data_IF_708429792483
#
_entry.id   IF_708429792483
#
_cell.length_a   1.000
_cell.length_b   1.000
_cell.length_c   1.000
_cell.angle_alpha   90.00
_cell.angle_beta   90.00
_cell.angle_gamma   90.00
#
_symmetry.space_group_name_H-M   'P 1'
#
loop_
_entity.id
_entity.type
_entity.pdbx_description
1 polymer ?
#
# COMPACT_ATOMS: atom_id res chain seq x y z
N UNK A 1 -2.97 -13.15 8.00
CA UNK A 1 -3.83 -11.94 7.14
C UNK A 1 -5.15 -12.50 8.45
N UNK A 2 -5.19 -13.96 8.50
CA UNK A 2 -6.67 -14.68 9.23
C UNK A 2 -7.18 -14.00 11.24
N UNK A 3 -6.14 -13.24 11.00
CA UNK A 3 -5.98 -13.09 12.90
C UNK A 3 -6.88 -11.86 12.76
N UNK A 4 -6.83 -10.57 11.45
CA UNK A 4 -7.14 -9.53 11.65
C UNK A 4 -8.45 -9.71 10.47
N UNK A 5 -7.63 -10.20 9.58
CA UNK A 5 -9.49 -9.81 8.45
C UNK A 5 -10.14 -11.32 8.77
N UNK A 6 -10.37 -11.91 9.08
CA UNK A 6 -11.23 -12.61 9.33
C UNK A 6 -11.40 -13.76 8.37
N UNK A 7 -10.04 -14.01 7.52
CA UNK A 7 -10.33 -15.02 5.93
C UNK A 7 -10.97 -13.78 5.43
N UNK A 8 -11.44 -12.55 5.01
CA UNK A 8 -12.26 -12.03 4.42
C UNK A 8 -11.34 -11.22 3.29
N UNK A 9 -10.18 -11.03 3.41
CA UNK A 9 -9.52 -10.74 2.42
C UNK A 9 -8.28 -11.26 2.01
N UNK A 10 -7.71 -11.11 0.83
CA UNK A 10 -6.53 -11.86 -0.32
C UNK A 10 -5.45 -11.19 0.35
N UNK A 11 -4.32 -12.25 0.74
CA UNK A 11 -3.08 -11.11 0.82
C UNK A 11 -2.62 -10.63 -0.35
N UNK A 12 -1.91 -9.55 -0.44
CA UNK A 12 -2.07 -9.11 -1.73
C UNK A 12 -0.44 -8.89 -2.00
N UNK A 13 0.18 -9.71 -2.78
CA UNK A 13 1.37 -9.58 -3.41
C UNK A 13 1.85 -8.77 -3.90
N UNK A 14 1.48 -7.93 -5.24
CA UNK A 14 1.84 -6.39 -5.78
C UNK A 14 0.60 -5.24 -5.41
N UNK A 15 1.21 -4.23 -5.93
CA UNK A 15 0.19 -3.03 -5.50
C UNK A 15 -1.40 -2.88 -6.30
N UNK A 16 -1.61 -3.57 -7.36
CA UNK A 16 -2.61 -3.99 -8.09
C UNK A 16 -2.93 -5.64 -8.13
N UNK A 17 -4.07 -5.91 -7.57
CA UNK A 17 -4.21 -7.17 -8.40
C UNK A 17 -3.99 -7.22 -10.13
N UNK A 18 -3.89 -8.69 -10.58
CA UNK A 18 -3.29 -8.93 -11.63
C UNK A 18 -4.21 -9.32 -12.71
N UNK A 19 -6.12 -8.98 -12.03
CA UNK A 19 -7.43 -8.91 -12.41
C UNK A 19 -7.37 -7.16 -12.88
N UNK A 20 -6.85 -6.49 -12.61
CA UNK A 20 -7.02 -4.70 -13.19
C UNK A 20 -5.84 -4.88 -14.56
N UNK A 21 -6.83 -3.91 -15.32
CA UNK A 21 -5.99 -3.60 -16.62
C UNK A 21 -4.26 -3.08 -16.93
N UNK A 22 -3.30 -3.40 -17.21
CA UNK A 22 -1.61 -3.59 -17.07
C UNK A 22 -1.41 -4.00 -16.06
N UNK A 23 -1.68 -4.37 -15.15
CA UNK A 23 -1.44 -5.12 -13.93
C UNK A 23 -0.86 -6.99 -13.76
N UNK A 24 -1.40 -7.37 -14.85
CA UNK A 24 -0.60 -8.83 -14.51
C UNK A 24 0.79 -8.64 -15.28
N UNK A 25 1.42 -8.57 -14.41
CA UNK A 25 2.82 -8.34 -14.32
C UNK A 25 3.42 -9.18 -13.13
N UNK A 26 4.47 -10.28 -13.76
CA UNK A 26 5.24 -11.07 -12.74
C UNK A 26 6.54 -10.50 -12.09
N UNK A 27 5.98 -10.41 -10.89
CA UNK A 27 6.80 -9.86 -10.29
C UNK A 27 6.66 -11.05 -8.85
N UNK A 28 8.04 -11.11 -8.25
CA UNK A 28 8.54 -11.79 -7.48
C UNK A 28 7.90 -11.45 -5.94
N UNK A 29 7.03 -12.09 -5.34
CA UNK A 29 6.29 -11.59 -3.92
C UNK A 29 7.71 -11.01 -2.91
N UNK A 30 7.46 -10.39 -2.22
CA UNK A 30 8.28 -10.37 -0.82
C UNK A 30 7.44 -11.33 -0.19
N UNK A 31 8.38 -12.00 0.42
CA UNK A 31 7.74 -13.19 1.44
C UNK A 31 8.56 -12.57 2.90
N UNK A 32 7.47 -12.80 3.95
CA UNK A 32 7.64 -12.53 5.06
C UNK A 32 8.67 -13.53 5.68
N UNK A 33 9.88 -13.01 6.15
CA UNK A 33 10.95 -13.53 6.74
C UNK A 33 11.82 -12.89 7.61
N UNK A 34 11.68 -12.82 8.68
CA UNK A 34 12.37 -11.74 10.25
C UNK A 34 13.94 -12.08 9.96
N UNK A 35 14.18 -13.12 9.65
CA UNK A 35 16.01 -13.73 9.60
C UNK A 35 16.49 -13.00 8.52
N UNK A 36 15.99 -13.04 6.81
CA UNK A 36 16.57 -12.19 6.27
C UNK A 36 16.33 -11.02 6.18
N UNK A 37 15.04 -10.36 6.73
CA UNK A 37 15.14 -9.25 6.91
C UNK A 37 16.20 -7.86 8.03
N UNK A 38 16.59 -9.19 8.89
CA UNK A 38 17.74 -9.16 10.12
C UNK A 38 18.88 -8.88 9.32
N UNK A 39 19.25 -9.93 8.53
CA UNK A 39 20.45 -10.15 7.62
C UNK A 39 20.74 -9.13 6.53
N UNK A 40 19.37 -8.16 5.97
CA UNK A 40 19.78 -7.49 4.98
C UNK A 40 19.77 -6.53 6.33
N UNK A 41 19.64 -5.44 7.24
CA UNK A 41 20.16 -4.64 8.01
C UNK A 41 21.21 -4.70 8.58
N UNK A 42 21.93 -6.06 8.74
CA UNK A 42 23.03 -6.01 8.63
C UNK A 42 24.01 -6.10 7.94
N UNK A 43 23.62 -6.42 6.75
CA UNK A 43 24.42 -6.37 5.79
C UNK A 43 24.52 -4.50 4.91
N UNK A 44 23.68 -3.42 5.34
CA UNK A 44 23.39 -2.72 5.15
C UNK A 44 23.99 -1.61 6.31
N UNK A 45 24.48 -2.05 7.32
CA UNK A 45 25.45 -1.22 8.69
C UNK A 45 24.44 -1.35 9.40
N UNK A 46 23.23 -1.58 10.27
CA UNK A 46 22.19 -1.56 10.67
C UNK A 46 23.15 -3.02 11.66
N UNK A 47 23.53 -2.35 12.69
CA UNK A 47 23.90 -3.42 14.05
C UNK A 47 23.28 -3.31 15.35
N UNK A 48 22.78 -4.52 15.86
CA UNK A 48 22.49 -4.02 17.35
C UNK A 48 23.10 -3.74 18.30
N UNK A 49 22.55 -2.68 18.59
CA UNK A 49 23.16 -1.38 19.74
C UNK A 49 22.65 -2.11 21.15
N UNK A 50 22.91 -1.02 22.08
CA UNK A 50 22.23 -1.11 23.72
C UNK A 50 20.91 -0.61 23.37
N UNK A 51 20.42 -1.89 23.95
CA UNK A 51 18.55 -1.47 24.18
C UNK A 51 18.05 -2.32 23.32
N UNK A 52 18.39 -3.27 22.71
CA UNK A 52 17.78 -3.70 21.66
C UNK A 52 17.63 -3.23 20.21
N UNK A 53 17.84 -2.11 19.99
CA UNK A 53 17.62 -1.20 18.55
C UNK A 53 18.88 -1.26 18.08
N UNK A 54 18.58 -1.62 16.58
CA UNK A 54 19.63 -1.39 15.65
C UNK A 54 20.58 0.37 15.26
N UNK A 55 21.89 0.06 15.10
CA UNK A 55 21.79 1.33 14.88
C UNK A 55 23.41 1.66 14.14
N UNK A 56 23.19 2.21 13.63
CA UNK A 56 24.11 2.62 11.97
C UNK A 56 24.98 4.39 12.46
N UNK A 57 26.44 4.55 12.20
CA UNK A 57 26.78 6.04 12.20
C UNK A 57 26.32 6.94 13.79
N UNK A 58 25.58 5.99 14.85
CA UNK A 58 25.39 6.81 16.45
C UNK A 58 23.80 7.15 16.00
N UNK A 59 23.15 6.37 15.28
CA UNK A 59 21.64 6.95 14.64
C UNK A 59 20.92 5.57 15.21
N UNK A 60 19.83 5.92 15.74
CA UNK A 60 19.20 4.22 16.11
C UNK A 60 17.99 4.30 15.01
N UNK A 61 17.67 3.08 14.60
CA UNK A 61 16.47 2.58 13.77
C UNK A 61 15.25 2.91 13.95
N UNK A 62 14.86 4.38 13.66
CA UNK A 62 13.53 4.43 14.60
C UNK A 62 12.67 4.89 13.01
N UNK A 63 11.70 4.22 12.81
CA UNK A 63 10.92 4.56 11.89
C UNK A 63 9.46 5.05 12.54
N UNK A 64 8.44 5.91 11.71
CA UNK A 64 7.65 6.66 12.12
C UNK A 64 6.14 6.10 11.43
N UNK A 65 5.17 5.15 11.59
CA UNK A 65 4.20 4.70 10.97
C UNK A 65 3.06 5.67 11.76
N UNK A 66 2.32 6.43 10.21
CA UNK A 66 0.94 7.16 10.64
C UNK A 66 0.25 6.11 10.05
N UNK A 67 -1.05 6.34 11.25
CA UNK A 67 -2.14 6.03 10.80
C UNK A 67 -3.13 6.49 11.60
N UNK A 68 -4.96 5.76 10.51
CA UNK A 68 -6.06 7.02 10.54
C UNK A 68 -6.73 5.82 11.93
N UNK A 69 -6.64 7.55 12.70
CA UNK A 69 -7.19 6.85 14.60
C UNK A 69 -8.26 5.66 14.63
N UNK A 70 -9.41 6.32 13.42
CA UNK A 70 -10.85 6.27 13.05
C UNK A 70 -11.17 4.45 12.77
N UNK A 71 -9.41 4.27 11.76
CA UNK A 71 -9.56 2.66 11.42
C UNK A 71 -9.32 1.61 12.50
N UNK A 72 -9.91 1.26 13.02
CA UNK A 72 -9.60 -0.16 13.80
C UNK A 72 -8.94 -1.19 13.53
N UNK A 73 -8.63 -1.53 11.80
CA UNK A 73 -8.19 -2.45 10.93
C UNK A 73 -6.36 -1.62 11.11
N UNK A 74 -6.71 -0.36 10.84
CA UNK A 74 -4.90 0.04 10.70
C UNK A 74 -4.51 -0.11 11.94
N UNK A 75 -4.94 -0.05 13.33
CA UNK A 75 -4.45 0.52 14.19
C UNK A 75 -4.08 -0.92 14.79
N UNK A 76 -4.79 -2.24 14.09
CA UNK A 76 -4.23 -3.59 14.50
C UNK A 76 -3.18 -4.09 13.85
N UNK A 77 -3.18 -3.36 12.55
CA UNK A 77 -1.68 -3.88 11.39
C UNK A 77 -0.88 -3.20 12.34
N UNK A 78 -0.88 -1.93 12.75
CA UNK A 78 0.22 -1.14 13.27
C UNK A 78 0.91 -1.43 14.87
N UNK A 79 -0.05 -2.03 15.94
CA UNK A 79 0.44 -2.73 16.86
C UNK A 79 0.99 -3.84 16.40
N UNK A 80 0.48 -4.85 15.53
CA UNK A 80 1.42 -5.86 14.84
C UNK A 80 2.65 -5.81 14.68
N UNK A 81 2.81 -4.91 13.88
CA UNK A 81 3.73 -4.37 12.45
C UNK A 81 4.84 -3.77 13.86
N UNK A 82 4.19 -3.09 14.81
CA UNK A 82 4.89 -2.36 15.72
C UNK A 82 6.13 -3.89 16.36
N UNK A 83 5.27 -4.96 17.13
CA UNK A 83 5.53 -6.14 18.06
C UNK A 83 6.81 -6.80 16.41
N UNK A 84 6.55 -7.02 15.65
CA UNK A 84 7.65 -7.54 14.72
C UNK A 84 8.46 -7.17 14.51
N UNK A 85 8.64 -5.72 14.44
CA UNK A 85 9.40 -4.83 14.05
C UNK A 85 10.65 -4.14 15.17
N UNK A 86 10.22 -4.73 16.55
CA UNK A 86 10.93 -4.90 17.30
C UNK A 86 11.80 -6.06 17.77
N UNK A 87 11.52 -7.07 17.18
CA UNK A 87 11.98 -8.33 16.94
C UNK A 87 12.83 -8.51 16.66
N UNK A 88 13.18 -7.82 15.21
CA UNK A 88 14.77 -7.36 14.65
C UNK A 88 15.63 -6.12 14.51
N UNK A 89 14.95 -5.55 15.89
CA UNK A 89 15.82 -4.20 16.38
C UNK A 89 15.25 -3.13 15.55
N UNK A 90 13.98 -2.80 15.05
CA UNK A 90 14.11 -1.60 14.67
C UNK A 90 12.93 -1.11 15.45
N UNK A 91 13.03 0.45 16.26
CA UNK A 91 11.90 0.88 16.25
C UNK A 91 10.95 1.51 15.84
N UNK A 92 9.33 0.73 15.61
CA UNK A 92 8.52 1.37 14.78
C UNK A 92 7.49 2.55 16.28
N UNK A 93 7.43 3.75 15.59
CA UNK A 93 6.79 4.37 16.70
C UNK A 93 5.42 4.75 15.98
N UNK A 94 4.12 4.18 16.21
CA UNK A 94 2.85 4.32 15.94
C UNK A 94 2.10 5.64 16.24
N UNK A 95 2.05 6.25 15.41
CA UNK A 95 0.99 7.77 15.27
C UNK A 95 -0.70 7.77 14.84
N UNK A 96 -1.05 7.60 15.69
CA UNK A 96 -2.08 7.60 15.31
C UNK A 96 -3.36 9.02 15.30
N UNK A 97 -3.67 9.28 14.05
CA UNK A 97 -3.99 10.77 13.78
C UNK A 97 -5.68 10.82 13.34
N UNK A 98 -6.46 12.03 13.68
CA UNK A 98 -7.99 11.66 13.38
C UNK A 98 -7.69 11.77 11.62
N UNK A 99 -9.32 11.61 10.97
CA UNK A 99 -9.18 11.58 9.49
C UNK A 99 -8.03 12.85 9.09
N UNK A 100 -8.38 14.38 9.22
CA UNK A 100 -7.97 15.50 8.39
C UNK A 100 -6.55 15.73 8.48
N UNK A 101 -6.19 15.39 10.12
CA UNK A 101 -4.70 15.43 10.78
C UNK A 101 -3.76 14.37 10.06
N UNK A 102 -4.31 13.18 9.62
CA UNK A 102 -4.00 12.02 8.97
C UNK A 102 -3.94 12.19 7.40
N UNK A 103 -4.44 13.07 7.04
CA UNK A 103 -4.56 13.52 5.60
C UNK A 103 -3.58 14.33 5.30
N UNK A 104 -3.51 15.38 6.30
CA UNK A 104 -2.28 17.00 6.24
C UNK A 104 -1.22 16.47 6.44
N UNK A 105 -0.52 15.52 6.93
CA UNK A 105 0.63 14.45 7.16
C UNK A 105 0.72 14.03 6.52
N UNK A 106 0.09 12.98 5.30
CA UNK A 106 -0.14 12.63 4.49
C UNK A 106 0.70 13.53 3.15
N UNK A 107 -0.04 14.54 2.93
CA UNK A 107 0.36 15.65 2.26
C UNK A 107 1.58 15.85 2.13
N UNK A 108 1.67 16.88 3.44
CA UNK A 108 3.51 17.03 4.05
C UNK A 108 4.28 16.44 3.57
N UNK A 109 4.12 14.70 3.89
CA UNK A 109 5.26 13.88 3.58
C UNK A 109 5.82 13.79 4.95
N UNK A 110 5.03 14.48 5.76
CA UNK A 110 5.56 13.74 7.58
C UNK A 110 5.35 12.48 8.19
N UNK A 111 5.98 11.38 7.34
CA UNK A 111 5.32 10.10 8.06
C UNK A 111 7.29 9.21 7.56
N UNK A 112 7.59 8.11 7.52
CA UNK A 112 8.35 7.24 7.17
C UNK A 112 7.60 6.39 6.52
N UNK A 113 6.79 5.94 6.97
CA UNK A 113 5.66 4.91 6.76
C UNK A 113 3.96 5.53 7.17
N UNK A 114 3.10 4.90 6.02
CA UNK A 114 1.76 5.13 6.39
C UNK A 114 0.86 4.32 5.75
N UNK A 115 -0.27 3.99 6.20
CA UNK A 115 -0.96 3.31 5.39
C UNK A 115 -2.27 4.39 4.29
N UNK A 116 -1.98 3.36 3.09
CA UNK A 116 -2.96 3.89 2.12
C UNK A 116 -3.83 2.88 1.61
N UNK A 117 -5.18 3.32 0.77
CA UNK A 117 -6.03 2.54 -0.30
C UNK A 117 -5.84 2.84 -1.89
N UNK A 118 -5.48 1.85 -2.74
CA UNK A 118 -5.33 2.12 -4.02
C UNK A 118 -7.34 2.57 -4.70
N UNK A 119 -7.06 3.71 -4.74
CA UNK A 119 -8.19 3.86 -5.33
C UNK A 119 -8.61 3.92 -6.77
N UNK A 120 -9.51 3.86 -7.64
CA UNK A 120 -9.95 4.60 -8.71
C UNK A 120 -11.28 4.46 -9.18
N UNK A 121 -11.92 5.19 -9.91
CA UNK A 121 -13.27 5.10 -11.44
C UNK A 121 -12.85 3.14 -11.46
N UNK A 122 -13.82 2.51 -11.95
CA UNK A 122 -13.79 1.20 -11.49
C UNK A 122 -12.91 0.72 -12.17
N UNK A 123 -11.72 -0.47 -11.60
CA UNK A 123 -10.83 -1.21 -12.43
C UNK A 123 -9.90 -0.29 -12.89
N UNK A 124 -9.58 0.91 -13.35
CA UNK A 124 -8.94 1.45 -14.01
C UNK A 124 -7.82 2.14 -13.01
N UNK A 125 -6.09 1.76 -12.92
CA UNK A 125 -5.09 2.21 -12.27
C UNK A 125 -4.46 3.31 -12.72
N UNK A 126 -4.84 4.06 -13.56
CA UNK A 126 -4.73 5.54 -13.83
C UNK A 126 -4.57 6.29 -12.88
N UNK A 127 -5.67 6.19 -12.24
CA UNK A 127 -5.99 7.47 -11.12
C UNK A 127 -5.13 7.09 -10.06
N UNK A 128 -4.76 6.04 -9.56
CA UNK A 128 -3.52 6.16 -8.79
C UNK A 128 -2.53 6.22 -9.00
N UNK A 129 -1.78 6.23 -10.08
CA UNK A 129 -0.79 6.31 -10.92
C UNK A 129 -0.72 8.10 -11.04
N UNK A 130 -1.76 8.80 -11.55
CA UNK A 130 -1.91 9.92 -11.50
C UNK A 130 -1.90 10.71 -10.32
N UNK A 131 -2.06 10.27 -9.47
CA UNK A 131 -1.94 10.91 -7.89
C UNK A 131 0.10 10.50 -7.45
N UNK A 132 0.79 9.53 -7.55
CA UNK A 132 1.48 9.53 -7.35
C UNK A 132 2.62 10.55 -8.03
N UNK A 133 2.52 11.48 -8.90
CA UNK A 133 2.94 12.20 -9.99
C UNK A 133 2.38 13.64 -9.22
N UNK A 134 1.77 14.16 -8.25
CA UNK A 134 0.33 15.04 -7.54
C UNK A 134 0.98 15.14 -6.19
N UNK A 135 1.93 16.77 -6.18
CA UNK A 135 2.31 17.04 -4.58
C UNK A 135 1.35 17.01 -3.66
N UNK A 136 0.00 16.99 -4.23
CA UNK A 136 -0.98 16.75 -2.99
C UNK A 136 -1.56 15.48 -2.61
N UNK A 137 -0.66 14.45 -2.69
CA UNK A 137 -1.41 13.06 -2.70
C UNK A 137 0.11 12.46 -1.48
N UNK A 138 0.00 11.61 -0.96
CA UNK A 138 0.81 10.92 0.10
C UNK A 138 1.93 10.09 -1.33
N UNK A 139 1.19 9.40 -1.99
CA UNK A 139 1.72 8.30 -2.85
C UNK A 139 3.01 9.27 -3.47
N UNK A 140 2.85 10.73 -4.17
CA UNK A 140 4.23 11.61 -4.53
C UNK A 140 5.23 11.66 -3.16
N UNK A 141 4.51 12.31 -2.00
CA UNK A 141 5.81 12.09 -1.30
C UNK A 141 6.47 10.69 -0.85
N UNK A 142 5.57 9.80 -0.65
CA UNK A 142 6.84 8.41 -0.48
C UNK A 142 7.00 7.33 -1.69
N UNK A 143 7.50 8.84 -2.29
CA UNK A 143 8.35 8.56 -3.75
C UNK A 143 9.45 9.42 -3.51
N UNK A 144 9.80 10.64 -2.68
CA UNK A 144 10.32 11.60 -3.04
C UNK A 144 11.93 11.12 -3.05
N UNK A 145 12.16 9.89 -2.34
CA UNK A 145 13.40 9.45 -2.31
C UNK A 145 14.18 8.54 -3.45
N UNK A 146 13.34 7.80 -4.45
CA UNK A 146 13.34 7.68 -5.13
C UNK A 146 14.78 8.47 -6.06
N UNK A 147 15.92 7.71 -6.59
CA UNK A 147 16.86 7.99 -7.58
C UNK A 147 16.29 8.20 -9.00
N UNK A 148 15.65 7.27 -9.31
CA UNK A 148 14.71 7.18 -10.50
C UNK A 148 13.26 8.26 -10.75
N UNK A 149 13.14 8.70 -10.09
CA UNK A 149 11.62 9.76 -10.08
C UNK A 149 11.27 10.69 -10.72
N UNK A 150 12.19 10.82 -11.57
CA UNK A 150 12.07 11.53 -12.20
C UNK A 150 11.53 11.12 -14.08
N UNK A 151 12.05 9.82 -13.96
CA UNK A 151 11.73 9.30 -15.06
C UNK A 151 10.63 8.04 -15.06
N UNK A 152 10.29 8.01 -13.75
CA UNK A 152 8.45 7.36 -13.65
C UNK A 152 7.25 8.32 -13.18
N UNK A 153 7.81 9.50 -13.20
CA UNK A 153 6.85 10.67 -13.98
C UNK A 153 6.82 10.96 -15.49
N UNK A 154 8.09 11.08 -15.80
CA UNK A 154 7.49 11.17 -17.45
C UNK A 154 7.10 10.07 -17.75
N UNK A 155 7.37 8.35 -17.11
CA UNK A 155 6.65 7.36 -17.89
C UNK A 155 4.88 7.50 -17.74
N UNK A 156 4.85 8.07 -16.39
CA UNK A 156 3.32 7.96 -15.75
C UNK A 156 2.58 9.19 -16.56
N UNK A 157 3.43 10.11 -16.58
CA UNK A 157 2.87 11.07 -17.76
C UNK A 157 2.34 10.81 -19.18
N UNK A 158 3.02 9.66 -19.70
CA UNK A 158 3.16 8.77 -21.46
C UNK A 158 2.01 7.98 -20.96
N UNK A 159 1.93 7.61 -19.67
CA UNK A 159 0.81 6.55 -19.57
C UNK A 159 -1.05 7.46 -19.99
N UNK A 160 -0.56 8.69 -19.46
CA UNK A 160 -1.81 9.39 -19.29
C UNK A 160 -2.36 9.66 -20.59
N UNK A 161 -2.18 9.61 -21.46
CA UNK A 161 -1.92 10.06 -22.84
C UNK A 161 -1.60 9.36 -23.82
N UNK A 162 -1.33 8.16 -24.03
CA UNK A 162 -0.73 7.13 -24.76
C UNK A 162 -1.94 6.52 -25.71
N UNK A 163 -2.43 6.50 -26.40
CA UNK A 163 -3.47 5.63 -27.06
C UNK A 163 -3.01 3.95 -27.40
N UNK A 164 -1.50 3.58 -27.43
CA UNK A 164 -1.43 2.77 -27.86
C UNK A 164 -0.90 1.52 -26.74
N UNK A 165 -1.37 0.24 -27.34
CA UNK A 165 -1.92 -0.08 -26.20
C UNK A 165 -0.47 -1.67 -25.71
N UNK A 166 -0.28 -1.55 -26.53
CA UNK A 166 1.38 -2.24 -26.11
C UNK A 166 2.59 -1.23 -25.68
N UNK A 167 2.33 0.04 -25.90
CA UNK A 167 3.08 0.88 -25.29
C UNK A 167 2.62 1.69 -24.15
N UNK A 168 1.55 1.34 -23.76
CA UNK A 168 0.87 1.92 -22.17
C UNK A 168 1.39 0.60 -21.41
N UNK A 169 0.79 -0.86 -21.85
CA UNK A 169 1.73 -1.83 -21.03
C UNK A 169 3.11 -1.56 -21.10
N UNK A 170 4.03 -1.62 -21.75
CA UNK A 170 5.34 -1.73 -21.35
C UNK A 170 5.30 -0.43 -20.31
N UNK A 171 5.16 0.72 -20.33
CA UNK A 171 5.22 1.82 -19.11
C UNK A 171 4.44 1.17 -17.64
N UNK A 172 3.26 0.53 -17.61
CA UNK A 172 2.72 -0.16 -16.47
C UNK A 172 3.98 -0.20 -16.02
N UNK A 173 4.13 -1.41 -16.67
CA UNK A 173 5.28 -2.61 -16.39
C UNK A 173 6.75 -2.13 -15.96
N UNK A 174 7.45 -0.99 -16.46
CA UNK A 174 8.04 -0.33 -15.96
C UNK A 174 7.88 0.01 -14.74
N UNK A 175 7.20 1.51 -14.69
CA UNK A 175 6.60 1.95 -13.52
C UNK A 175 6.15 0.54 -12.04
N UNK A 176 5.72 0.25 -12.22
CA UNK A 176 5.02 -0.92 -11.11
C UNK A 176 6.39 -1.81 -11.05
N UNK A 177 7.49 -2.35 -11.88
CA UNK A 177 8.36 -3.11 -11.74
C UNK A 177 9.42 -1.84 -10.68
N UNK A 178 9.52 -0.54 -11.35
CA UNK A 178 10.58 0.04 -10.23
C UNK A 178 9.89 0.65 -8.68
N UNK A 179 8.90 0.65 -8.37
CA UNK A 179 8.06 0.62 -7.11
C UNK A 179 8.07 -0.55 -6.72
N UNK A 180 7.95 -1.72 -7.17
CA UNK A 180 8.17 -3.35 -6.35
C UNK A 180 9.54 -3.23 -6.09
N UNK A 181 10.60 -2.80 -6.72
CA UNK A 181 11.58 -3.39 -6.26
C UNK A 181 12.72 -2.54 -5.48
N UNK A 182 12.03 -1.14 -5.30
CA UNK A 182 12.36 -0.43 -4.46
C UNK A 182 11.45 -0.08 -3.29
N UNK A 183 10.87 -1.43 -3.15
CA UNK A 183 9.98 -1.55 -1.75
C UNK A 183 9.20 -0.37 -1.65
N UNK A 184 8.76 0.78 -2.51
CA UNK A 184 8.19 1.68 -2.22
C UNK A 184 6.75 1.69 -1.63
N UNK A 185 6.38 0.55 -2.11
CA UNK A 185 5.06 0.25 -1.37
C UNK A 185 4.88 -1.26 -1.10
N UNK A 186 4.33 -1.68 0.16
CA UNK A 186 4.02 -2.77 0.90
C UNK A 186 2.84 -3.59 0.91
N UNK A 187 2.68 -4.01 -0.24
CA UNK A 187 0.94 -4.67 -0.17
C UNK A 187 0.51 -5.99 0.71
N UNK A 188 -0.55 -5.11 1.33
CA UNK A 188 -1.35 -5.74 2.16
C UNK A 188 -2.07 -6.84 2.09
N UNK A 189 -3.13 -6.41 1.52
CA UNK A 189 -4.62 -7.02 0.72
C UNK A 189 -5.15 -6.66 -0.37
N UNK A 190 -5.61 -7.04 -0.80
CA UNK A 190 -6.71 -7.00 -1.61
C UNK A 190 -7.90 -7.01 -1.29
N UNK A 191 -8.83 -5.75 -0.86
CA UNK A 191 -9.85 -5.42 -0.14
C UNK A 191 -10.91 -5.98 -0.96
N UNK A 192 -12.07 -7.04 -0.41
CA UNK A 192 -12.95 -7.90 -1.03
C UNK A 192 -14.29 -6.72 -0.54
N UNK A 193 -15.34 -6.20 -1.70
CA UNK A 193 -16.48 -5.49 -1.03
C UNK A 193 -17.34 -7.06 -0.08
N UNK A 194 -17.83 -5.86 1.13
CA UNK A 194 -18.63 -6.64 1.75
C UNK A 194 -20.22 -6.42 1.82
N UNK A 195 -21.01 -7.02 1.81
CA UNK A 195 -22.86 -6.70 1.79
C UNK A 195 -23.13 -7.70 3.48
N UNK A 196 -23.73 -7.18 4.24
CA UNK A 196 -24.51 -7.61 5.03
C UNK A 196 -26.41 -7.22 4.74
N UNK A 197 -27.26 -8.12 4.57
CA UNK A 197 -28.41 -7.77 4.25
C UNK A 197 -29.44 -9.14 4.81
N UNK A 198 -30.74 -8.94 5.04
CA UNK A 198 -31.74 -10.16 5.40
C UNK A 198 -31.73 -11.08 4.85
N UNK A 199 -31.68 -12.09 5.69
CA UNK A 199 -31.83 -13.68 4.73
C UNK A 199 -32.77 -13.87 3.88
N UNK A 200 -34.27 -13.49 4.14
CA UNK A 200 -34.96 -13.46 3.15
C UNK A 200 -35.16 -12.75 2.17
N UNK A 201 -34.27 -11.41 1.87
CA UNK A 201 -33.94 -11.04 0.98
C UNK A 201 -33.37 -11.44 -0.41
N UNK A 202 -33.85 -11.42 -1.82
CA UNK A 202 -33.71 -12.02 -2.73
C UNK A 202 -32.92 -11.07 -3.82
N UNK A 203 -32.16 -11.77 -4.88
CA UNK A 203 -31.85 -10.61 -6.01
C UNK A 203 -30.68 -9.50 -5.68
N UNK A 204 -29.82 -9.61 -4.40
CA UNK A 204 -28.52 -9.20 -4.09
C UNK A 204 -27.44 -9.63 -4.85
N UNK A 205 -26.88 -8.93 -5.99
CA UNK A 205 -25.44 -9.27 -6.57
C UNK A 205 -24.73 -7.99 -6.09
N UNK A 206 -22.91 -8.07 -6.63
CA UNK A 206 -22.26 -6.75 -6.15
C UNK A 206 -22.44 -7.10 -8.24
N UNK A 207 -22.15 -5.22 -8.07
CA UNK A 207 -22.21 -4.68 -9.85
C UNK A 207 -20.69 -4.69 -9.73
N UNK A 208 -20.53 -3.72 -11.09
CA UNK A 208 -19.18 -3.50 -11.55
C UNK A 208 -18.59 -2.37 -10.84
N UNK A 209 -19.50 -1.90 -10.29
CA UNK A 209 -18.61 -0.68 -8.97
C UNK A 209 -19.39 -0.75 -8.04
N UNK A 210 -18.54 -0.42 -7.06
CA UNK A 210 -18.71 -0.63 -4.99
C UNK A 210 -19.93 0.53 -5.00
N UNK A 211 -19.70 1.15 -5.39
CA UNK A 211 -20.43 2.43 -5.10
C UNK A 211 -22.60 2.51 -5.84
N UNK A 212 -22.66 1.24 -5.71
CA UNK A 212 -24.01 0.97 -6.58
C UNK A 212 -24.46 -0.24 -6.49
N UNK A 213 -26.04 0.02 -5.66
CA UNK A 213 -26.52 -1.09 -5.04
C UNK A 213 -28.11 -1.47 -6.29
N UNK A 214 -28.34 -2.57 -6.66
CA UNK A 214 -29.53 -3.04 -7.22
C UNK A 214 -30.36 -3.00 -6.64
N UNK A 215 -30.85 -2.34 -6.18
CA UNK A 215 -31.93 -2.06 -5.73
C UNK A 215 -33.38 -2.64 -6.07
N UNK A 216 -33.03 -2.57 -7.92
CA UNK A 216 -34.43 -2.71 -8.51
C UNK A 216 -34.66 -4.19 -8.47
N UNK A 217 -33.88 -5.00 -8.08
CA UNK A 217 -33.88 -6.77 -8.27
C UNK A 217 -34.18 -7.12 -7.13
N UNK A 218 -33.98 -6.43 -6.20
CA UNK A 218 -34.53 -6.94 -4.85
C UNK A 218 -35.81 -7.07 -4.74
N UNK A 219 -35.89 -8.59 -3.84
CA UNK A 219 -37.33 -9.02 -3.58
C UNK A 219 -37.16 -9.43 -2.11
N UNK A 220 -38.71 -9.68 -1.60
CA UNK A 220 -38.46 -10.27 -0.15
C UNK A 220 -39.98 -11.47 -0.07
#
# INVERSE_FOLDING_TARGET
SDGIFYGLEKPADTLFASTIPYCDIKLEPYAYNLELAGQILDDAGWKMGSGNVREKDGQQLNIDLLYNSDSVTEKSIAEYLQSEYQSIGVSLNIHGEEEQSYRDNMKAGNFDMVFNICWGTPYDPQSSLAAMRAPVYGDYAAQLGLDDKAEIDDAITEILVTTDEDRRQELYTYVLTHLHEDAVYIPLTYECNKAIYRSDMKGFHFTQTQYEVPFQDFSF
#
